data_IF_476246153834
#
_entry.id   IF_476246153834
#
_cell.length_a   1.000
_cell.length_b   1.000
_cell.length_c   1.000
_cell.angle_alpha   90.00
_cell.angle_beta   90.00
_cell.angle_gamma   90.00
#
_symmetry.space_group_name_H-M   'P 1'
#
loop_
_entity.id
_entity.type
_entity.pdbx_description
1 polymer ?
#
# COMPACT_ATOMS: atom_id res chain seq x y z
N UNK A 1 -21.90 -56.99 14.50
CA UNK A 1 -22.65 -57.12 13.08
C UNK A 1 -23.35 -56.36 13.20
N UNK A 2 -23.12 -55.34 12.23
CA UNK A 2 -23.71 -54.92 11.30
C UNK A 2 -25.27 -55.02 11.34
N UNK A 3 -25.91 -53.95 10.59
CA UNK A 3 -25.23 -52.69 9.89
C UNK A 3 -26.71 -51.41 9.02
N UNK A 4 -26.01 -50.24 9.08
CA UNK A 4 -26.82 -49.20 8.02
C UNK A 4 -28.25 -49.40 7.51
N UNK A 5 -29.19 -48.69 8.09
CA UNK A 5 -30.45 -48.10 7.37
C UNK A 5 -30.79 -46.54 7.55
N UNK A 6 -31.19 -45.75 6.87
CA UNK A 6 -31.56 -44.79 7.16
C UNK A 6 -32.72 -44.58 7.78
N UNK A 7 -32.87 -43.34 8.30
CA UNK A 7 -34.10 -42.37 8.76
C UNK A 7 -33.69 -41.32 9.33
N UNK A 8 -34.28 -40.24 8.80
CA UNK A 8 -34.13 -38.60 9.39
C UNK A 8 -35.12 -38.82 10.63
N UNK A 9 -34.57 -38.08 11.48
CA UNK A 9 -35.45 -37.27 12.61
C UNK A 9 -34.56 -36.19 13.72
N UNK A 10 -35.55 -35.20 13.31
CA UNK A 10 -35.01 -33.53 13.89
C UNK A 10 -35.01 -33.46 15.12
N UNK A 11 -34.55 -32.81 15.63
CA UNK A 11 -34.90 -32.64 17.29
C UNK A 11 -36.03 -31.76 17.25
N UNK A 12 -36.71 -31.77 18.50
CA UNK A 12 -38.25 -31.49 19.30
C UNK A 12 -38.42 -29.75 19.25
N UNK A 13 -37.18 -28.84 19.11
CA UNK A 13 -36.96 -27.48 19.74
C UNK A 13 -36.46 -26.56 18.57
N UNK A 14 -36.76 -27.08 17.40
CA UNK A 14 -36.58 -25.74 16.13
C UNK A 14 -37.98 -24.83 15.91
N UNK A 15 -38.23 -23.61 15.84
CA UNK A 15 -39.26 -23.18 15.60
C UNK A 15 -39.60 -23.39 14.43
N UNK A 16 -40.70 -23.97 13.63
CA UNK A 16 -41.05 -24.25 12.69
C UNK A 16 -41.46 -22.76 12.02
N UNK A 17 -41.36 -22.51 11.12
CA UNK A 17 -42.40 -20.96 10.88
C UNK A 17 -43.45 -21.89 10.08
N UNK A 18 -44.29 -21.94 9.99
CA UNK A 18 -45.53 -22.31 9.51
C UNK A 18 -45.66 -21.22 9.12
N UNK A 19 -46.06 -21.20 7.41
CA UNK A 19 -46.56 -20.24 6.54
C UNK A 19 -47.33 -19.16 7.42
N UNK A 20 -47.35 -18.06 6.93
CA UNK A 20 -49.13 -17.17 6.98
C UNK A 20 -48.60 -16.70 6.03
N UNK A 21 -49.72 -16.52 4.56
CA UNK A 21 -49.38 -15.98 3.07
C UNK A 21 -50.18 -14.75 3.39
N UNK A 22 -50.86 -14.43 4.34
CA UNK A 22 -51.49 -13.59 4.43
C UNK A 22 -51.14 -11.57 5.17
N UNK A 23 -50.28 -11.16 4.60
CA UNK A 23 -49.78 -9.70 4.88
C UNK A 23 -50.43 -8.89 4.43
N UNK A 24 -51.42 -7.86 4.91
CA UNK A 24 -51.16 -6.34 4.06
C UNK A 24 -50.58 -5.65 5.39
N UNK A 25 -50.05 -4.29 4.35
CA UNK A 25 -48.47 -3.81 5.12
C UNK A 25 -49.18 -2.81 6.17
N UNK A 26 -47.94 -2.77 7.18
CA UNK A 26 -48.27 -1.19 8.17
C UNK A 26 -49.04 -1.16 9.55
N UNK A 27 -48.29 -1.76 10.91
CA UNK A 27 -48.72 -1.80 11.86
C UNK A 27 -47.39 -2.00 12.55
N UNK A 28 -45.93 -0.87 12.58
CA UNK A 28 -45.38 -0.83 13.19
C UNK A 28 -45.55 -0.63 14.67
N UNK A 29 -45.17 -1.53 15.55
CA UNK A 29 -45.09 -1.12 16.76
C UNK A 29 -44.59 0.38 17.06
N UNK A 30 -45.55 1.37 17.77
CA UNK A 30 -45.50 2.38 18.83
C UNK A 30 -46.02 2.43 20.04
N UNK A 31 -45.77 1.46 20.69
CA UNK A 31 -45.93 1.44 22.41
C UNK A 31 -45.53 3.09 23.04
N UNK A 32 -46.35 3.99 23.46
CA UNK A 32 -46.00 5.00 24.78
C UNK A 32 -46.31 6.79 24.14
N UNK A 33 -47.25 6.83 23.58
CA UNK A 33 -47.31 8.31 23.78
C UNK A 33 -49.42 8.26 24.55
N UNK A 34 -49.19 9.10 25.88
CA UNK A 34 -50.38 9.80 25.96
C UNK A 34 -50.25 10.52 25.90
N UNK A 35 -51.53 11.61 25.51
CA UNK A 35 -51.91 12.79 26.18
C UNK A 35 -53.40 12.41 26.13
N UNK A 36 -54.05 12.12 27.29
CA UNK A 36 -55.40 12.35 27.74
C UNK A 36 -55.96 13.92 26.84
N UNK A 37 -56.70 13.47 26.09
CA UNK A 37 -57.74 14.52 25.65
C UNK A 37 -59.41 14.67 26.05
N UNK A 38 -59.08 14.58 26.97
CA UNK A 38 -60.15 14.98 28.03
C UNK A 38 -61.38 15.47 27.22
N UNK A 39 -62.58 14.78 26.69
CA UNK A 39 -63.95 14.93 26.41
C UNK A 39 -64.34 15.22 27.33
N UNK A 40 -63.92 16.44 27.38
CA UNK A 40 -65.05 17.90 28.54
C UNK A 40 -66.49 18.33 27.73
N UNK A 41 -66.95 17.87 26.88
CA UNK A 41 -68.09 18.35 26.53
C UNK A 41 -69.72 17.18 26.46
N UNK A 42 -69.23 16.14 27.53
CA UNK A 42 -70.65 15.84 27.96
C UNK A 42 -71.29 16.05 28.92
N UNK A 43 -71.79 16.82 29.51
CA UNK A 43 -72.64 17.33 29.88
C UNK A 43 -73.79 17.88 29.37
N UNK A 44 -74.91 17.26 29.25
CA UNK A 44 -76.78 16.28 29.91
C UNK A 44 -77.17 18.15 30.19
N UNK A 45 -78.07 18.60 29.12
CA UNK A 45 -79.49 18.15 28.91
C UNK A 45 -79.92 17.95 30.01
N UNK A 46 -80.86 18.49 31.12
CA UNK A 46 -81.69 18.26 31.93
C UNK A 46 -82.71 19.07 32.50
N UNK A 47 -84.36 18.99 31.74
CA UNK A 47 -85.54 20.02 32.66
C UNK A 47 -85.49 21.22 31.84
N UNK A 48 -86.74 21.23 30.76
CA UNK A 48 -88.10 20.79 31.00
C UNK A 48 -88.82 22.67 31.03
N UNK A 49 -89.40 22.73 30.27
CA UNK A 49 -90.32 24.22 30.04
C UNK A 49 -90.98 24.72 31.25
N UNK A 50 -90.51 25.74 32.10
CA UNK A 50 -91.16 26.41 32.80
C UNK A 50 -91.73 27.87 31.65
N UNK A 51 -93.22 27.88 31.49
CA UNK A 51 -93.71 29.19 30.76
C UNK A 51 -93.96 30.03 31.78
N UNK A 52 -92.92 31.45 31.50
CA UNK A 52 -93.10 32.71 32.52
C UNK A 52 -92.18 33.49 32.80
N UNK A 53 -90.85 33.12 33.02
CA UNK A 53 -89.80 33.87 33.16
C UNK A 53 -88.30 34.33 32.08
N UNK A 54 -89.30 34.37 30.95
CA UNK A 54 -88.32 34.60 29.81
C UNK A 54 -88.19 36.17 29.71
N UNK A 55 -88.26 36.87 30.14
CA UNK A 55 -88.52 38.60 29.59
C UNK A 55 -88.18 39.44 31.11
N UNK A 56 -88.11 39.05 31.87
CA UNK A 56 -87.25 40.05 33.18
C UNK A 56 -85.93 39.57 33.46
N UNK A 57 -85.76 37.97 33.89
CA UNK A 57 -84.38 37.28 33.83
C UNK A 57 -83.34 38.06 33.11
N UNK A 58 -83.63 38.14 31.41
CA UNK A 58 -83.12 38.51 30.61
C UNK A 58 -83.09 39.65 30.48
N UNK A 59 -84.08 41.08 30.52
CA UNK A 59 -83.68 42.19 30.94
C UNK A 59 -82.76 42.70 31.88
N UNK A 60 -83.16 42.03 32.81
CA UNK A 60 -82.25 42.64 34.24
C UNK A 60 -80.52 42.47 34.01
N UNK A 61 -80.23 41.16 33.51
CA UNK A 61 -78.82 40.55 33.32
C UNK A 61 -78.08 41.11 31.81
N UNK A 62 -79.67 41.68 30.78
CA UNK A 62 -78.81 41.85 29.44
C UNK A 62 -77.79 43.36 30.11
N UNK A 63 -78.17 44.75 31.15
CA UNK A 63 -77.30 45.58 30.65
C UNK A 63 -75.83 45.32 31.55
N UNK A 64 -76.10 44.07 32.96
CA UNK A 64 -75.00 43.60 33.22
C UNK A 64 -73.93 43.20 32.73
N UNK A 65 -74.94 42.01 31.55
CA UNK A 65 -73.97 41.17 30.80
C UNK A 65 -73.05 42.63 29.78
N UNK A 66 -73.70 43.21 29.42
CA UNK A 66 -73.65 44.20 28.57
C UNK A 66 -72.31 45.24 28.96
N UNK A 67 -72.77 45.59 30.46
CA UNK A 67 -71.35 46.52 31.28
C UNK A 67 -70.64 45.37 31.17
N UNK A 68 -70.51 43.95 31.35
CA UNK A 68 -69.45 43.50 32.12
C UNK A 68 -68.72 43.16 30.72
N UNK A 69 -69.19 42.68 29.84
CA UNK A 69 -68.66 42.72 27.94
C UNK A 69 -67.87 43.79 27.68
N UNK A 70 -68.33 45.01 28.22
CA UNK A 70 -67.80 46.72 27.59
C UNK A 70 -66.58 46.66 28.64
N UNK A 71 -66.45 46.30 30.30
CA UNK A 71 -65.50 46.20 30.76
C UNK A 71 -64.94 45.08 30.68
N UNK A 72 -64.85 43.71 31.13
CA UNK A 72 -64.57 42.99 31.04
C UNK A 72 -63.75 42.21 29.46
N UNK A 73 -64.21 42.06 28.75
CA UNK A 73 -63.86 41.89 27.49
C UNK A 73 -62.70 42.98 26.84
N UNK A 74 -62.49 44.30 27.04
CA UNK A 74 -61.18 44.91 26.76
C UNK A 74 -60.34 44.93 27.83
N UNK A 75 -60.51 44.72 29.13
CA UNK A 75 -59.56 44.34 30.18
C UNK A 75 -59.19 42.97 29.98
N UNK A 76 -59.68 41.88 29.80
CA UNK A 76 -59.32 40.46 29.08
C UNK A 76 -58.18 40.63 27.67
N UNK A 77 -59.16 41.19 26.65
CA UNK A 77 -58.26 41.52 25.57
C UNK A 77 -56.86 42.35 26.02
N UNK A 78 -57.08 43.51 27.33
CA UNK A 78 -55.51 44.32 27.28
C UNK A 78 -54.19 42.74 28.75
N UNK A 79 -55.27 42.26 29.21
CA UNK A 79 -54.48 40.74 29.73
C UNK A 79 -53.88 40.31 29.09
N UNK A 80 -54.78 39.15 28.25
CA UNK A 80 -54.06 38.53 27.13
C UNK A 80 -53.23 38.94 26.27
N UNK A 81 -53.58 40.54 25.67
CA UNK A 81 -52.28 41.25 25.08
C UNK A 81 -51.05 41.47 25.99
N UNK A 82 -51.44 41.54 27.09
CA UNK A 82 -50.03 41.46 28.16
C UNK A 82 -49.26 40.36 28.22
N UNK A 83 -50.00 39.40 28.58
CA UNK A 83 -49.84 38.21 28.53
C UNK A 83 -48.72 37.36 27.51
N UNK A 84 -49.09 37.68 26.22
CA UNK A 84 -48.93 37.48 24.92
C UNK A 84 -47.62 38.35 24.66
N UNK A 85 -47.42 39.83 24.92
CA UNK A 85 -46.14 40.08 25.34
C UNK A 85 -44.97 39.86 26.04
N UNK A 86 -45.37 39.27 27.11
CA UNK A 86 -44.87 39.17 27.84
C UNK A 86 -43.93 37.25 27.88
N UNK A 87 -44.64 36.81 27.32
CA UNK A 87 -44.42 35.46 26.90
C UNK A 87 -43.86 35.06 25.35
N UNK A 88 -43.97 36.39 24.35
CA UNK A 88 -42.78 36.79 23.48
C UNK A 88 -41.85 37.47 23.61
N UNK A 89 -42.04 38.22 24.73
CA UNK A 89 -40.28 38.91 25.57
C UNK A 89 -39.46 37.60 26.14
N UNK A 90 -40.43 36.80 26.98
CA UNK A 90 -39.56 35.56 27.35
C UNK A 90 -39.43 35.04 26.40
N UNK A 91 -40.06 34.52 25.65
CA UNK A 91 -39.61 33.39 24.42
C UNK A 91 -38.11 33.90 23.96
N UNK A 92 -38.70 35.20 23.37
CA UNK A 92 -37.13 35.66 22.44
C UNK A 92 -36.05 35.81 23.35
N UNK A 93 -36.01 36.63 24.57
CA UNK A 93 -35.01 36.69 25.29
C UNK A 93 -34.11 35.46 25.51
N UNK A 94 -35.23 34.14 26.02
CA UNK A 94 -34.44 32.80 26.35
C UNK A 94 -34.07 32.69 25.16
N UNK A 95 -34.56 31.76 24.32
CA UNK A 95 -34.80 31.31 22.87
C UNK A 95 -33.68 32.05 21.89
N UNK A 96 -33.59 33.45 21.95
CA UNK A 96 -33.06 34.23 20.88
C UNK A 96 -31.15 34.51 21.81
N UNK A 97 -31.11 34.90 22.86
CA UNK A 97 -30.75 35.49 23.56
C UNK A 97 -29.66 34.33 24.49
N UNK A 98 -30.18 34.07 25.44
CA UNK A 98 -29.58 32.51 26.14
C UNK A 98 -28.95 31.46 25.48
N UNK A 99 -29.64 30.89 24.78
CA UNK A 99 -29.25 29.63 24.05
C UNK A 99 -27.86 29.81 22.99
N UNK A 100 -27.85 31.06 22.51
CA UNK A 100 -26.53 31.43 21.81
C UNK A 100 -25.34 31.88 22.35
N UNK A 101 -25.67 32.32 23.99
CA UNK A 101 -24.77 32.46 24.96
C UNK A 101 -24.32 31.48 25.27
N UNK A 102 -25.40 30.62 26.19
CA UNK A 102 -24.40 29.29 26.74
C UNK A 102 -24.17 28.17 25.79
N UNK A 103 -24.41 27.87 24.60
CA UNK A 103 -23.86 27.66 23.60
C UNK A 103 -22.22 28.14 23.44
N UNK A 104 -22.22 28.90 22.90
CA UNK A 104 -20.98 29.89 22.89
C UNK A 104 -20.02 29.51 24.55
N UNK A 105 -20.95 30.13 25.34
CA UNK A 105 -19.44 29.79 26.88
C UNK A 105 -19.88 28.28 26.90
N UNK A 106 -20.33 27.40 26.48
CA UNK A 106 -20.05 25.85 26.86
C UNK A 106 -18.79 25.51 25.53
N UNK A 107 -19.02 26.45 24.32
CA UNK A 107 -17.99 25.96 23.52
C UNK A 107 -16.81 27.07 23.68
N UNK A 108 -16.73 27.90 23.86
CA UNK A 108 -15.80 28.44 24.10
C UNK A 108 -15.35 27.99 25.93
N UNK A 109 -15.76 27.26 26.31
CA UNK A 109 -15.57 27.07 27.78
C UNK A 109 -14.85 25.57 27.37
N UNK A 110 -15.49 24.42 27.03
CA UNK A 110 -15.01 23.43 27.00
C UNK A 110 -14.05 23.14 25.48
N UNK A 111 -13.96 23.66 24.17
CA UNK A 111 -12.94 23.44 23.40
C UNK A 111 -11.84 24.68 23.52
N UNK A 112 -11.88 25.38 24.11
CA UNK A 112 -10.82 26.56 24.55
C UNK A 112 -10.39 26.28 25.91
N UNK A 113 -10.92 25.73 26.86
CA UNK A 113 -10.09 25.38 28.27
C UNK A 113 -10.06 24.20 28.59
N UNK A 114 -10.55 23.25 28.58
CA UNK A 114 -11.00 21.68 28.86
C UNK A 114 -10.02 21.21 27.43
N UNK A 115 -9.80 21.40 26.09
CA UNK A 115 -8.95 20.35 25.14
C UNK A 115 -7.68 21.26 25.44
N UNK A 116 -6.95 22.42 25.59
CA UNK A 116 -5.57 22.27 25.45
C UNK A 116 -5.03 21.75 27.71
N UNK A 117 -6.10 21.70 28.22
CA UNK A 117 -5.45 21.43 29.47
C UNK A 117 -5.85 20.17 29.65
N UNK A 118 -6.96 19.34 28.94
CA UNK A 118 -6.75 17.65 28.30
C UNK A 118 -5.44 17.08 27.47
N UNK A 119 -5.56 17.98 26.51
CA UNK A 119 -4.38 17.48 25.78
C UNK A 119 -2.95 18.03 26.52
N UNK A 120 -2.75 18.73 27.25
CA UNK A 120 -1.61 19.12 28.08
C UNK A 120 -1.57 18.14 29.05
N UNK A 121 -2.36 17.18 29.77
CA UNK A 121 -2.58 16.30 30.80
C UNK A 121 -2.72 15.06 30.06
N UNK A 122 -3.17 14.83 29.27
CA UNK A 122 -2.40 13.84 28.53
C UNK A 122 -1.27 13.60 27.85
N UNK A 123 -0.54 14.71 27.38
CA UNK A 123 0.79 14.51 26.75
C UNK A 123 1.69 15.07 28.12
N UNK A 124 1.52 15.41 29.08
CA UNK A 124 2.38 15.13 30.28
C UNK A 124 2.54 14.15 31.32
N UNK A 125 1.18 13.59 31.34
CA UNK A 125 1.10 12.53 31.97
C UNK A 125 0.93 11.07 31.45
N UNK A 126 -0.35 10.98 30.70
CA UNK A 126 -0.12 9.87 29.72
C UNK A 126 1.08 9.25 29.29
N UNK A 127 2.06 10.06 28.35
CA UNK A 127 3.05 10.04 27.50
C UNK A 127 4.11 9.37 28.34
N UNK A 128 4.50 9.93 29.40
CA UNK A 128 5.47 9.07 30.52
C UNK A 128 4.90 8.23 31.12
N UNK A 129 3.70 8.47 31.56
CA UNK A 129 3.04 6.82 31.86
C UNK A 129 3.14 6.06 31.13
N UNK A 130 3.03 5.86 29.56
CA UNK A 130 3.08 5.27 28.64
C UNK A 130 4.12 4.33 28.36
N UNK A 131 5.53 6.05 28.22
CA UNK A 131 6.76 5.27 27.95
C UNK A 131 7.20 4.41 29.50
N UNK A 132 6.88 4.81 30.56
CA UNK A 132 7.45 3.92 31.78
C UNK A 132 6.99 2.52 31.54
N UNK A 133 5.42 2.09 31.64
CA UNK A 133 4.93 0.49 31.17
C UNK A 133 5.84 0.07 30.26
N UNK A 134 6.01 0.87 28.56
CA UNK A 134 6.56 0.55 27.50
C UNK A 134 8.02 0.24 27.59
N UNK A 135 8.73 0.92 28.83
CA UNK A 135 10.47 0.58 29.37
C UNK A 135 10.77 -0.75 29.87
N UNK A 136 9.42 -0.49 31.46
CA UNK A 136 9.82 -1.80 32.05
C UNK A 136 8.95 -3.28 31.28
N UNK A 137 7.89 -2.58 30.01
CA UNK A 137 7.75 -4.45 29.64
C UNK A 137 8.31 -4.76 28.63
N UNK A 138 9.03 -3.81 27.94
CA UNK A 138 10.34 -4.12 27.42
C UNK A 138 11.79 -4.56 27.84
N UNK A 139 11.57 -3.73 28.77
CA UNK A 139 12.96 -4.25 29.90
C UNK A 139 13.02 -6.23 30.43
N UNK A 140 11.55 -6.13 31.18
CA UNK A 140 11.57 -7.23 31.99
C UNK A 140 10.61 -8.68 30.79
N UNK A 141 10.19 -8.14 30.03
CA UNK A 141 9.59 -8.99 28.96
C UNK A 141 10.02 -9.50 27.49
N UNK A 142 10.35 -8.45 26.92
CA UNK A 142 10.79 -8.37 25.93
C UNK A 142 11.70 -8.45 25.57
N UNK A 143 13.39 -8.44 26.58
CA UNK A 143 14.77 -8.62 26.45
C UNK A 143 14.60 -9.96 26.67
N UNK A 144 14.18 -10.50 27.85
CA UNK A 144 14.81 -11.89 28.47
C UNK A 144 13.45 -12.81 27.28
N UNK A 145 12.63 -12.65 26.65
CA UNK A 145 11.69 -13.74 26.17
C UNK A 145 12.55 -13.10 24.50
N UNK A 146 13.25 -12.53 24.35
CA UNK A 146 14.06 -12.45 22.60
C UNK A 146 15.56 -12.80 22.90
N UNK A 147 15.68 -12.76 24.19
CA UNK A 147 17.03 -13.88 24.46
C UNK A 147 17.04 -15.29 24.83
N UNK A 148 15.71 -15.73 25.04
CA UNK A 148 15.24 -17.02 25.27
C UNK A 148 15.05 -17.48 23.72
N UNK A 149 13.97 -17.00 23.11
CA UNK A 149 14.06 -17.04 21.76
C UNK A 149 15.78 -17.40 20.91
N UNK A 150 16.39 -16.49 20.87
CA UNK A 150 17.88 -16.45 20.27
C UNK A 150 18.80 -17.63 20.90
N UNK A 151 18.58 -17.95 21.93
CA UNK A 151 19.79 -18.87 22.69
C UNK A 151 18.49 -20.35 22.44
N UNK A 152 17.45 -20.24 23.20
CA UNK A 152 16.54 -21.66 23.02
C UNK A 152 16.20 -22.08 21.23
N UNK A 153 15.76 -21.12 20.67
CA UNK A 153 15.33 -21.74 19.47
C UNK A 153 16.49 -21.20 18.49
N UNK A 154 17.41 -20.64 18.61
CA UNK A 154 17.71 -20.23 17.51
C UNK A 154 19.21 -21.08 17.57
N UNK A 155 20.10 -20.76 18.82
CA UNK A 155 21.03 -21.65 18.54
C UNK A 155 20.85 -23.22 18.17
N UNK A 156 20.04 -23.80 18.84
CA UNK A 156 20.10 -25.23 18.36
C UNK A 156 19.25 -25.65 17.06
N UNK A 157 18.77 -24.96 16.59
CA UNK A 157 18.31 -24.42 15.28
C UNK A 157 19.13 -24.31 14.36
N UNK A 158 20.12 -23.47 14.13
CA UNK A 158 21.14 -23.17 14.11
C UNK A 158 22.36 -24.57 13.83
N UNK A 159 22.21 -25.17 14.55
CA UNK A 159 22.63 -26.35 15.01
C UNK A 159 22.87 -27.50 14.74
N UNK A 160 21.15 -27.63 14.27
CA UNK A 160 20.34 -28.93 13.78
C UNK A 160 20.77 -28.20 12.30
N UNK A 161 20.69 -27.33 11.91
CA UNK A 161 20.59 -27.10 10.55
C UNK A 161 21.81 -26.58 9.71
N UNK A 162 23.07 -27.12 10.30
CA UNK A 162 24.11 -27.02 10.28
C UNK A 162 24.92 -28.32 10.51
N UNK A 163 24.18 -29.15 11.37
CA UNK A 163 24.66 -30.84 11.68
C UNK A 163 23.88 -31.72 10.59
N UNK A 164 22.41 -31.47 10.44
CA UNK A 164 21.32 -32.35 9.53
C UNK A 164 21.56 -31.81 8.24
N UNK A 165 21.32 -30.41 8.09
CA UNK A 165 21.02 -30.14 6.59
C UNK A 165 21.85 -30.26 5.87
N UNK A 166 23.29 -29.52 6.57
CA UNK A 166 24.16 -30.00 5.72
C UNK A 166 24.70 -31.22 5.14
N UNK A 167 25.10 -32.24 6.00
CA UNK A 167 25.30 -32.86 5.39
C UNK A 167 24.71 -33.84 4.90
N UNK A 168 23.21 -34.08 4.84
CA UNK A 168 21.80 -34.32 3.59
C UNK A 168 22.17 -33.64 2.63
N UNK A 169 22.07 -32.10 2.61
CA UNK A 169 22.43 -31.12 1.59
C UNK A 169 23.85 -31.86 0.09
N UNK A 170 24.78 -32.11 1.60
CA UNK A 170 25.92 -32.76 0.69
C UNK A 170 26.13 -34.29 -0.03
N UNK A 171 25.19 -34.90 0.98
CA UNK A 171 24.99 -36.28 0.58
C UNK A 171 23.94 -36.56 -0.69
N UNK A 172 22.96 -35.30 -1.10
CA UNK A 172 22.00 -35.29 -2.05
C UNK A 172 22.79 -34.99 -2.91
N UNK A 173 23.80 -33.55 -2.99
CA UNK A 173 24.47 -33.44 -3.87
C UNK A 173 25.61 -34.15 -4.70
N UNK A 174 26.16 -34.99 -3.40
CA UNK A 174 27.16 -35.77 -4.21
C UNK A 174 26.47 -37.30 -4.75
N UNK A 175 25.14 -37.57 -4.14
CA UNK A 175 24.52 -38.74 -4.54
C UNK A 175 23.84 -38.17 -6.17
N UNK A 176 23.77 -37.06 -6.64
CA UNK A 176 23.22 -36.88 -7.75
C UNK A 176 24.13 -36.26 -8.56
N UNK A 177 25.54 -36.04 -8.18
CA UNK A 177 26.46 -35.59 -9.18
C UNK A 177 27.23 -37.13 -9.47
N UNK A 178 26.86 -38.18 -8.65
CA UNK A 178 27.44 -39.44 -9.01
C UNK A 178 26.34 -40.23 -9.98
N UNK A 179 25.00 -39.76 -9.90
CA UNK A 179 24.29 -40.00 -10.71
C UNK A 179 24.18 -39.69 -12.34
N UNK A 180 24.96 -38.30 -12.11
CA UNK A 180 25.06 -37.67 -13.81
C UNK A 180 26.53 -38.05 -13.80
N UNK A 181 27.63 -38.61 -13.53
CA UNK A 181 28.87 -38.47 -13.59
C UNK A 181 28.96 -40.16 -14.10
N UNK A 182 27.89 -41.21 -13.39
CA UNK A 182 27.59 -42.20 -14.09
C UNK A 182 26.87 -42.46 -15.63
N UNK A 183 25.82 -41.62 -15.60
CA UNK A 183 24.85 -41.62 -16.62
C UNK A 183 25.81 -41.12 -17.86
N UNK A 184 26.72 -39.89 -17.40
CA UNK A 184 27.48 -39.15 -18.88
C UNK A 184 28.71 -40.39 -19.34
N UNK A 185 29.00 -41.02 -18.55
CA UNK A 185 29.92 -42.18 -18.18
C UNK A 185 29.62 -43.13 -19.13
N UNK A 186 28.38 -43.68 -18.81
CA UNK A 186 27.77 -44.69 -19.40
C UNK A 186 27.26 -44.23 -21.22
N UNK A 187 26.98 -42.77 -20.84
CA UNK A 187 26.19 -42.31 -22.36
C UNK A 187 27.74 -42.37 -23.24
N UNK A 188 29.02 -41.48 -22.72
CA UNK A 188 30.34 -41.30 -22.66
C UNK A 188 31.20 -42.62 -23.46
N UNK A 189 31.11 -43.64 -23.21
CA UNK A 189 31.27 -44.55 -23.03
C UNK A 189 30.33 -45.95 -23.95
N UNK A 190 29.16 -45.81 -23.87
CA UNK A 190 28.27 -46.46 -25.40
C UNK A 190 28.40 -45.91 -26.28
N UNK A 191 28.39 -44.43 -26.48
CA UNK A 191 28.27 -43.76 -27.87
C UNK A 191 29.59 -43.39 -28.44
N UNK A 192 30.62 -42.52 -27.58
CA UNK A 192 31.51 -41.84 -27.86
C UNK A 192 32.47 -42.64 -28.06
N UNK A 193 32.94 -43.41 -27.13
CA UNK A 193 33.93 -44.35 -27.59
C UNK A 193 33.71 -45.65 -28.92
N UNK A 194 32.97 -46.35 -29.29
CA UNK A 194 32.96 -46.35 -30.55
C UNK A 194 33.00 -45.66 -31.81
N UNK A 195 32.43 -44.22 -31.34
CA UNK A 195 31.83 -43.05 -32.54
C UNK A 195 33.72 -42.55 -32.76
N UNK A 196 34.62 -42.51 -31.66
CA UNK A 196 35.52 -42.14 -31.57
C UNK A 196 36.69 -43.19 -32.13
N UNK A 197 36.24 -44.31 -31.53
CA UNK A 197 37.04 -45.92 -32.71
C UNK A 197 36.94 -45.76 -34.33
N UNK A 198 36.06 -45.69 -34.22
CA UNK A 198 35.03 -45.40 -35.94
C UNK A 198 35.86 -44.11 -36.31
N UNK A 199 35.66 -43.14 -35.89
CA UNK A 199 36.35 -41.95 -36.18
C UNK A 199 37.80 -41.71 -36.29
N UNK A 200 38.61 -42.43 -35.47
CA UNK A 200 39.68 -42.88 -35.61
C UNK A 200 40.34 -43.71 -36.75
N UNK A 201 39.31 -44.54 -37.05
CA UNK A 201 39.47 -45.87 -37.99
C UNK A 201 39.76 -45.20 -39.43
N UNK A 202 38.64 -44.75 -39.73
CA UNK A 202 37.53 -44.37 -40.84
C UNK A 202 38.45 -42.52 -41.65
N UNK A 203 38.07 -42.04 -40.66
CA UNK A 203 38.38 -40.23 -40.69
C UNK A 203 39.96 -40.30 -40.87
N UNK A 204 40.87 -40.49 -39.59
CA UNK A 204 42.17 -40.43 -39.75
C UNK A 204 42.82 -41.12 -41.18
N UNK A 205 42.46 -41.93 -41.42
CA UNK A 205 43.09 -41.86 -42.37
C UNK A 205 42.42 -41.90 -44.10
N UNK A 206 41.10 -41.37 -44.23
CA UNK A 206 40.77 -40.54 -45.07
C UNK A 206 41.37 -38.63 -45.23
N UNK A 207 41.50 -38.65 -44.24
CA UNK A 207 41.78 -37.38 -43.64
C UNK A 207 43.04 -36.96 -44.10
N UNK A 208 44.05 -37.83 -43.63
CA UNK A 208 45.67 -37.89 -44.13
C UNK A 208 45.60 -38.36 -45.81
N UNK A 209 44.59 -39.27 -46.25
CA UNK A 209 44.59 -39.11 -47.65
C UNK A 209 44.45 -38.06 -48.41
N UNK A 210 43.59 -37.23 -47.73
CA UNK A 210 43.04 -35.77 -48.45
C UNK A 210 44.04 -34.69 -48.41
N UNK A 211 44.71 -34.54 -47.24
CA UNK A 211 45.41 -33.45 -46.39
C UNK A 211 46.92 -33.91 -47.30
N UNK A 212 47.12 -35.43 -47.70
CA UNK A 212 48.57 -35.62 -48.24
C UNK A 212 48.14 -35.09 -49.28
N UNK A 213 46.78 -35.32 -50.38
CA UNK A 213 46.70 -35.02 -51.82
C UNK A 213 46.44 -33.18 -51.98
N UNK A 214 46.17 -33.17 -50.70
CA UNK A 214 45.91 -31.24 -50.97
C UNK A 214 47.24 -30.54 -50.78
N UNK A 215 48.07 -31.40 -49.64
CA UNK A 215 49.87 -30.85 -49.82
C UNK A 215 50.49 -31.09 -50.78
N UNK A 216 50.15 -32.15 -51.42
CA UNK A 216 51.36 -32.18 -53.01
C UNK A 216 50.31 -31.09 -53.98
N UNK A 217 49.15 -31.14 -54.57
CA UNK A 217 48.82 -30.46 -55.38
C UNK A 217 48.86 -28.95 -54.93
N UNK A 218 48.74 -28.51 -54.42
CA UNK A 218 48.06 -27.06 -53.70
C UNK A 218 48.99 -26.11 -52.69
N UNK A 219 50.01 -26.90 -51.48
CA UNK A 219 50.88 -26.07 -51.28
C UNK A 219 52.28 -26.26 -51.22
N UNK A 220 52.66 -27.58 -52.05
CA UNK A 220 54.04 -26.98 -52.74
C UNK A 220 54.13 -26.18 -54.24
N UNK A 221 52.77 -26.29 -54.85
CA UNK A 221 53.20 -25.23 -55.77
C UNK A 221 52.99 -23.95 -55.46
N UNK A 222 52.00 -23.60 -54.50
CA UNK A 222 51.75 -22.22 -53.74
C UNK A 222 52.80 -22.07 -52.99
N UNK A 223 53.53 -22.53 -52.39
CA UNK A 223 54.57 -22.33 -51.42
C UNK A 223 55.77 -22.09 -52.32
N UNK A 224 55.57 -22.82 -53.29
CA UNK A 224 57.14 -22.06 -54.40
C UNK A 224 56.60 -21.39 -55.23
N UNK A 225 55.32 -21.04 -55.83
CA UNK A 225 55.06 -19.65 -56.42
C UNK A 225 55.21 -18.21 -55.40
N UNK A 226 55.00 -18.49 -53.96
CA UNK A 226 55.05 -17.77 -53.21
C UNK A 226 56.32 -17.01 -52.93
N UNK A 227 57.48 -18.17 -52.59
CA UNK A 227 58.67 -17.80 -52.62
C UNK A 227 59.41 -17.03 -53.60
N UNK A 228 59.22 -17.87 -54.49
CA UNK A 228 60.21 -17.19 -56.56
C UNK A 228 59.39 -16.23 -56.71
N UNK A 229 58.45 -15.94 -56.58
CA UNK A 229 57.73 -14.75 -56.97
C UNK A 229 57.11 -13.65 -56.29
N UNK A 230 56.62 -13.72 -54.92
CA UNK A 230 55.72 -12.78 -54.18
C UNK A 230 56.91 -12.33 -53.36
N UNK A 231 58.06 -13.09 -52.66
CA UNK A 231 59.23 -12.68 -51.80
C UNK A 231 60.03 -11.95 -52.61
N UNK A 232 60.38 -11.84 -53.69
CA UNK A 232 61.45 -11.04 -54.37
C UNK A 232 60.95 -9.88 -54.65
N UNK A 233 60.08 -9.88 -54.96
CA UNK A 233 58.92 -8.69 -55.47
C UNK A 233 58.59 -7.81 -54.10
N UNK A 234 58.40 -8.28 -52.90
CA UNK A 234 58.11 -7.81 -51.46
C UNK A 234 59.30 -7.13 -51.43
N UNK A 235 60.62 -7.72 -51.18
CA UNK A 235 61.90 -7.39 -51.27
C UNK A 235 62.32 -6.05 -51.87
N UNK A 236 61.66 -6.01 -53.16
CA UNK A 236 62.36 -5.06 -54.26
C UNK A 236 61.44 -3.67 -54.09
N UNK A 237 60.23 -4.09 -53.54
CA UNK A 237 58.82 -2.45 -53.53
C UNK A 237 59.66 -2.28 -52.17
N UNK A 238 59.88 -2.94 -51.37
CA UNK A 238 60.26 -2.34 -49.52
C UNK A 238 61.65 -1.70 -49.95
N UNK A 239 62.85 -2.11 -50.68
CA UNK A 239 64.10 -1.41 -51.66
C UNK A 239 64.14 -0.15 -51.37
N UNK A 240 63.09 -0.18 -52.70
CA UNK A 240 62.39 1.22 -53.21
C UNK A 240 61.71 2.28 -52.35
N UNK A 241 61.09 1.68 -51.83
CA UNK A 241 59.98 2.69 -50.55
C UNK A 241 61.14 2.89 -50.10
N UNK A 242 62.33 2.35 -49.36
CA UNK A 242 62.64 3.19 -47.99
C UNK A 242 63.91 3.77 -48.77
N UNK A 243 64.37 3.81 -50.07
CA UNK A 243 65.12 4.73 -50.98
C UNK A 243 64.06 6.29 -51.07
N UNK A 244 63.06 6.01 -51.91
CA UNK A 244 62.69 7.07 -52.41
C UNK A 244 61.67 7.72 -51.07
N UNK A 245 60.81 7.70 -50.03
CA UNK A 245 60.30 8.08 -49.65
C UNK A 245 60.81 8.19 -48.41
N UNK A 246 61.49 7.34 -47.48
CA UNK A 246 62.24 7.10 -46.08
C UNK A 246 63.11 8.22 -46.09
N UNK A 247 63.86 8.23 -47.32
CA UNK A 247 65.12 8.69 -47.31
C UNK A 247 64.96 10.53 -47.38
N UNK A 248 64.18 10.73 -48.15
CA UNK A 248 63.67 12.36 -48.28
C UNK A 248 62.99 12.58 -47.09
N UNK A 249 62.16 11.98 -46.57
CA UNK A 249 61.19 12.52 -45.21
C UNK A 249 62.28 12.74 -44.44
N UNK A 250 63.05 11.42 -44.23
CA UNK A 250 64.11 11.54 -42.78
C UNK A 250 64.96 12.66 -42.79
N UNK A 251 64.99 13.24 -44.16
CA UNK A 251 66.07 14.46 -44.77
C UNK A 251 65.26 15.83 -43.81
N UNK A 252 63.98 15.86 -44.61
CA UNK A 252 63.85 17.07 -44.45
C UNK A 252 63.26 16.74 -42.79
N UNK A 253 62.69 16.05 -42.45
CA UNK A 253 62.43 15.65 -40.90
C UNK A 253 63.05 16.04 -39.86
N UNK A 254 64.72 16.18 -40.19
CA UNK A 254 66.13 16.55 -39.67
C UNK A 254 66.36 17.98 -39.90
N UNK A 255 66.44 18.46 -41.10
CA UNK A 255 67.02 19.75 -41.52
C UNK A 255 65.50 20.74 -41.61
N UNK A 256 64.64 20.24 -41.50
CA UNK A 256 63.34 21.48 -41.92
C UNK A 256 62.51 21.25 -40.60
N UNK A 257 62.34 20.48 -40.32
CA UNK A 257 61.75 20.55 -38.91
C UNK A 257 61.80 20.90 -37.37
N UNK A 258 63.28 20.31 -37.75
CA UNK A 258 64.12 20.54 -36.79
C UNK A 258 64.10 22.35 -36.06
N UNK A 259 65.10 23.31 -36.93
CA UNK A 259 65.13 24.46 -36.96
C UNK A 259 63.74 25.14 -36.60
N UNK A 260 62.53 25.04 -37.41
CA UNK A 260 61.13 25.97 -37.22
C UNK A 260 61.08 25.36 -35.81
N UNK A 261 61.03 23.63 -35.17
CA UNK A 261 60.56 23.92 -33.69
C UNK A 261 61.49 24.07 -32.60
N UNK A 262 62.45 24.68 -33.32
CA UNK A 262 63.44 25.30 -32.62
C UNK A 262 63.05 27.07 -32.37
N UNK A 263 63.30 27.61 -33.40
CA UNK A 263 62.92 28.79 -33.92
C UNK A 263 61.33 29.67 -33.16
N UNK A 264 60.15 27.93 -33.29
CA UNK A 264 58.72 28.59 -32.83
C UNK A 264 59.48 28.15 -31.54
N UNK A 265 59.76 27.62 -30.75
CA UNK A 265 60.10 27.14 -29.43
C UNK A 265 61.12 29.03 -28.79
N UNK A 266 61.64 29.52 -29.38
CA UNK A 266 62.15 30.59 -28.99
C UNK A 266 61.04 31.60 -29.18
N UNK A 267 60.49 31.69 -30.23
CA UNK A 267 59.63 32.79 -30.60
C UNK A 267 58.08 32.49 -29.41
N UNK A 268 57.44 31.23 -29.12
CA UNK A 268 57.00 31.08 -28.58
C UNK A 268 57.20 31.60 -26.61
N UNK A 269 58.46 31.41 -26.32
CA UNK A 269 59.17 31.75 -25.30
C UNK A 269 59.47 33.59 -25.21
N UNK A 270 59.95 34.25 -26.28
CA UNK A 270 59.91 35.96 -26.41
C UNK A 270 58.29 35.65 -26.30
N UNK A 271 57.08 35.27 -26.74
CA UNK A 271 56.11 36.28 -26.48
C UNK A 271 55.42 35.81 -25.28
N UNK A 272 55.88 35.15 -24.33
CA UNK A 272 55.60 34.77 -22.93
C UNK A 272 54.18 33.90 -22.47
N UNK A 273 54.20 32.93 -24.09
CA UNK A 273 52.62 31.98 -23.94
C UNK A 273 53.05 30.38 -23.18
N UNK A 274 54.12 30.82 -22.19
CA UNK A 274 54.40 29.38 -21.25
C UNK A 274 54.36 29.86 -20.04
N UNK A 275 53.50 30.24 -19.76
CA UNK A 275 53.36 30.83 -17.84
C UNK A 275 52.79 29.21 -17.16
N UNK A 276 53.48 29.03 -16.51
CA UNK A 276 53.76 28.23 -15.20
C UNK A 276 52.97 26.73 -15.50
#
# INVERSE_FOLDING_TARGET
MNGNGEQSDPAPWTPTTRDNPHHPPGETEQAGWRPHADNAHQQRTGGGPEPGEGCLYSVVRWPARIIALIVVVPLRLLWELLKLIGRGIRFLFWDWFLRPILKGLKVLLWDWFLHPVLAFVARYVLVPIANAIAWVVTRLIVRPLAWVIRYVLLKPAVLLWRYVLFPVARATLQALRFAWDVSTAVFNFLIVRPLSWLWRAVLVPIGRGIAVTWHYLVALPVAWAWNNVLAPIGRAIRAVWRVLVVAPLRWVGRNILRPIGNAGREVLRAFGIGGR
#
